data_IF_543459727776
#
_entry.id   IF_543459727776
#
_cell.length_a   1.000
_cell.length_b   1.000
_cell.length_c   1.000
_cell.angle_alpha   90.00
_cell.angle_beta   90.00
_cell.angle_gamma   90.00
#
_symmetry.space_group_name_H-M   'P 1'
#
loop_
_entity.id
_entity.type
_entity.pdbx_description
1 polymer ?
#
# COMPACT_ATOMS: atom_id res chain seq x y z
N UNK A 1 26.48 -17.30 -14.77
CA UNK A 1 25.25 -16.67 -14.58
C UNK A 1 24.11 -17.53 -14.24
N UNK A 2 23.55 -17.25 -13.12
CA UNK A 2 22.25 -18.08 -12.07
C UNK A 2 21.14 -17.43 -12.76
N UNK A 3 20.45 -18.65 -13.22
CA UNK A 3 18.81 -17.93 -13.57
C UNK A 3 18.29 -18.91 -12.55
N UNK A 4 17.11 -18.36 -11.96
CA UNK A 4 16.46 -18.60 -11.35
C UNK A 4 14.80 -18.77 -11.46
N UNK A 5 14.13 -20.51 -11.55
CA UNK A 5 12.49 -20.62 -11.86
C UNK A 5 12.17 -20.59 -10.69
N UNK A 6 10.54 -20.28 -10.60
CA UNK A 6 9.89 -19.90 -9.91
C UNK A 6 8.36 -19.91 -10.45
N UNK A 7 7.58 -21.04 -9.57
CA UNK A 7 5.63 -20.99 -10.14
C UNK A 7 5.28 -19.63 -9.91
N UNK A 8 4.41 -18.65 -10.85
CA UNK A 8 3.73 -17.54 -9.85
C UNK A 8 2.66 -18.43 -8.74
N UNK A 9 2.36 -17.34 -7.84
CA UNK A 9 1.56 -17.58 -6.69
C UNK A 9 0.95 -16.49 -6.07
N UNK A 10 0.09 -17.04 -5.15
CA UNK A 10 -1.17 -15.95 -4.54
C UNK A 10 -1.01 -16.46 -2.97
N UNK A 11 -1.57 -15.71 -2.34
CA UNK A 11 -1.67 -15.92 -0.86
C UNK A 11 -2.70 -15.41 -0.49
N UNK A 12 -3.05 -15.57 0.47
CA UNK A 12 -4.62 -15.63 1.80
C UNK A 12 -3.88 -14.08 2.44
N UNK A 13 -4.49 -13.05 2.47
CA UNK A 13 -3.66 -12.09 3.58
C UNK A 13 -4.36 -12.68 4.76
N UNK A 14 -3.83 -12.10 5.84
CA UNK A 14 -3.65 -11.99 7.45
C UNK A 14 -4.66 -10.59 7.54
N UNK A 15 -5.69 -11.45 8.15
CA UNK A 15 -6.77 -10.48 8.42
C UNK A 15 -6.88 -9.89 10.32
N UNK A 16 -5.67 -10.32 10.63
CA UNK A 16 -5.20 -9.66 11.76
C UNK A 16 -4.42 -8.92 11.97
N UNK A 17 -3.41 -8.50 10.56
CA UNK A 17 -2.41 -7.91 10.79
C UNK A 17 -2.81 -6.73 9.51
N UNK A 18 -2.04 -5.53 9.71
CA UNK A 18 -2.39 -4.54 8.79
C UNK A 18 -2.02 -4.63 7.35
N UNK A 19 -2.64 -3.98 6.69
CA UNK A 19 -2.26 -4.21 5.57
C UNK A 19 -2.06 -2.99 4.53
N UNK A 20 -1.53 -2.95 2.91
CA UNK A 20 -1.46 -2.08 2.42
C UNK A 20 -1.99 -2.38 1.29
N UNK A 21 -2.94 -1.60 0.96
CA UNK A 21 -3.88 -1.66 -0.46
C UNK A 21 -3.52 -0.88 -2.06
N UNK A 22 -3.05 -0.75 -2.60
CA UNK A 22 -2.98 -0.24 -3.95
C UNK A 22 -3.95 -0.39 -4.67
N UNK A 23 -4.56 0.89 -5.22
CA UNK A 23 -5.56 0.89 -6.00
C UNK A 23 -4.83 1.52 -7.65
N UNK A 24 -5.19 0.49 -8.56
CA UNK A 24 -4.43 0.88 -9.96
C UNK A 24 -3.03 0.60 -10.65
N UNK A 25 -2.31 0.09 -9.23
CA UNK A 25 -1.08 0.46 -9.84
C UNK A 25 -0.93 0.38 -10.81
N UNK A 26 0.26 0.82 -11.60
CA UNK A 26 0.75 0.85 -12.63
C UNK A 26 2.38 0.77 -13.13
N UNK A 27 3.19 1.22 -12.43
CA UNK A 27 4.60 0.99 -12.96
C UNK A 27 4.62 0.15 -12.43
N UNK A 28 5.65 -0.96 -12.60
CA UNK A 28 5.86 -1.88 -12.18
C UNK A 28 7.25 -2.05 -11.13
N UNK A 29 8.90 -1.03 -11.51
CA UNK A 29 9.37 -0.61 -10.86
C UNK A 29 8.65 0.29 -9.17
N UNK A 30 8.02 0.80 -9.04
CA UNK A 30 6.99 1.23 -8.01
C UNK A 30 6.47 -0.14 -7.19
N UNK A 31 5.55 -0.53 -8.18
CA UNK A 31 5.87 -2.07 -7.25
C UNK A 31 6.53 -2.73 -6.53
N UNK A 32 7.56 -2.90 -6.97
CA UNK A 32 8.76 -4.00 -6.55
C UNK A 32 9.18 -2.92 -5.27
N UNK A 33 9.64 -1.28 -5.57
CA UNK A 33 9.96 -0.70 -4.18
C UNK A 33 8.66 -0.79 -3.39
N UNK A 34 8.08 -0.59 -3.65
CA UNK A 34 6.85 -0.50 -2.41
C UNK A 34 6.85 -1.94 -1.70
N UNK A 35 7.01 -3.23 -2.33
CA UNK A 35 7.05 -4.39 -2.09
C UNK A 35 7.98 -4.44 -0.56
N UNK A 36 9.16 -3.68 -1.51
CA UNK A 36 10.43 -3.51 -0.01
C UNK A 36 10.25 -2.94 0.74
N UNK A 37 9.65 -1.79 0.69
CA UNK A 37 9.26 -1.01 1.79
C UNK A 37 8.69 -1.51 2.85
N UNK A 38 7.32 -2.15 2.56
CA UNK A 38 6.56 -2.22 3.21
C UNK A 38 6.54 -3.56 4.01
N UNK A 39 7.71 -4.63 3.53
CA UNK A 39 8.71 -5.59 4.34
C UNK A 39 9.35 -5.16 5.16
N UNK A 40 10.00 -3.63 4.85
CA UNK A 40 10.91 -3.58 5.77
C UNK A 40 10.31 -2.30 7.03
N UNK A 41 9.36 -1.99 7.02
CA UNK A 41 8.60 -1.55 7.89
C UNK A 41 7.66 -2.27 8.89
N UNK A 42 7.50 -3.82 8.38
CA UNK A 42 7.10 -5.41 9.03
C UNK A 42 5.70 -5.47 8.47
N UNK A 43 5.23 -4.73 7.26
CA UNK A 43 3.90 -5.18 6.87
C UNK A 43 4.00 -5.92 5.98
N UNK A 44 3.15 -7.05 5.98
CA UNK A 44 3.86 -8.45 5.07
C UNK A 44 2.45 -8.90 4.25
N UNK A 45 1.60 -8.03 4.41
CA UNK A 45 -0.13 -7.94 3.50
C UNK A 45 0.30 -7.00 2.60
N UNK A 46 0.08 -7.32 1.50
CA UNK A 46 -0.12 -5.93 0.16
C UNK A 46 -1.73 -6.76 -1.02
N UNK A 47 -2.59 -5.91 -0.91
CA UNK A 47 -3.62 -5.84 -1.45
C UNK A 47 -3.64 -4.87 -2.72
N UNK A 48 -4.03 -5.91 -3.90
CA UNK A 48 -3.84 -4.70 -5.27
C UNK A 48 -5.54 -4.52 -5.75
N UNK A 49 -5.67 -3.71 -6.13
CA UNK A 49 -7.24 -3.73 -7.15
C UNK A 49 -6.92 -3.56 -8.14
N UNK A 50 -7.13 -4.49 -9.13
CA UNK A 50 -7.31 -4.47 -10.91
C UNK A 50 -7.73 -3.32 -11.63
N UNK A 51 -7.22 -2.95 -12.69
CA UNK A 51 -6.28 -3.29 -13.52
C UNK A 51 -4.49 -2.97 -12.75
N UNK A 52 -3.30 -3.39 -12.86
CA UNK A 52 -2.55 -3.40 -12.16
C UNK A 52 -1.15 -3.82 -13.08
N UNK A 53 -0.17 -3.35 -12.26
CA UNK A 53 0.90 -3.62 -13.18
C UNK A 53 1.63 -4.61 -13.05
N UNK A 54 1.87 -6.48 -13.65
CA UNK A 54 2.24 -7.57 -13.22
C UNK A 54 3.12 -7.66 -12.29
N UNK A 55 2.82 -8.23 -11.12
CA UNK A 55 3.43 -8.39 -9.66
C UNK A 55 5.03 -9.19 -10.08
N UNK A 56 4.75 -10.62 -11.06
CA UNK A 56 6.08 -10.88 -11.41
C UNK A 56 6.42 -10.74 -12.56
N UNK A 57 6.29 -9.48 -12.86
CA UNK A 57 7.01 -8.72 -14.30
C UNK A 57 8.71 -8.73 -13.54
N UNK A 58 9.63 -8.85 -14.47
CA UNK A 58 11.14 -9.18 -14.37
C UNK A 58 11.44 -7.70 -13.15
N UNK A 59 10.81 -6.58 -13.77
CA UNK A 59 10.99 -5.45 -13.33
C UNK A 59 10.92 -5.28 -11.77
N UNK A 60 9.80 -6.03 -11.32
CA UNK A 60 8.80 -5.85 -10.63
C UNK A 60 10.04 -6.60 -9.11
N UNK A 61 10.29 -7.84 -9.81
CA UNK A 61 10.79 -8.87 -8.79
C UNK A 61 12.22 -8.16 -8.81
N UNK A 62 12.97 -7.77 -9.43
CA UNK A 62 14.52 -7.26 -9.58
C UNK A 62 14.64 -6.19 -8.79
N UNK A 63 13.22 -5.17 -8.88
CA UNK A 63 12.92 -3.47 -7.95
C UNK A 63 12.41 -4.04 -6.35
N UNK A 64 11.93 -5.19 -6.28
CA UNK A 64 11.73 -5.65 -4.74
C UNK A 64 12.69 -6.56 -3.74
N UNK A 65 13.56 -6.72 -4.45
CA UNK A 65 14.97 -7.68 -3.77
C UNK A 65 14.87 -8.36 -3.14
N UNK A 66 14.08 -9.42 -3.79
CA UNK A 66 13.51 -10.66 -3.40
C UNK A 66 12.73 -10.39 -2.19
N UNK A 67 11.99 -9.10 -1.70
CA UNK A 67 10.88 -9.24 -0.84
C UNK A 67 9.71 -9.73 -1.28
N UNK A 68 9.57 -9.48 -2.39
CA UNK A 68 8.13 -10.72 -2.91
C UNK A 68 8.06 -12.20 -2.53
N UNK A 69 8.88 -13.10 -2.19
CA UNK A 69 9.12 -14.39 -1.72
C UNK A 69 8.52 -14.44 0.03
N UNK A 70 8.62 -12.65 0.47
CA UNK A 70 8.42 -12.36 2.15
C UNK A 70 7.17 -12.14 2.78
N UNK A 71 6.80 -11.34 1.09
CA UNK A 71 5.08 -11.03 1.52
C UNK A 71 3.65 -11.67 1.09
N UNK A 72 2.45 -11.86 1.77
CA UNK A 72 1.34 -12.04 1.01
C UNK A 72 0.99 -11.80 0.28
N UNK A 73 0.09 -11.38 -0.66
CA UNK A 73 -0.16 -10.45 -1.92
C UNK A 73 -1.91 -11.24 -2.09
N UNK A 74 -2.73 -10.42 -2.93
CA UNK A 74 -4.08 -10.75 -3.42
C UNK A 74 -4.68 -9.44 -4.59
N UNK A 75 -4.73 -10.05 -5.75
CA UNK A 75 -5.66 -9.26 -6.55
C UNK A 75 -6.41 -9.16 -6.39
N UNK A 76 -7.98 -8.29 -6.05
CA UNK A 76 -9.44 -7.69 -6.29
C UNK A 76 -9.36 -7.26 -7.66
N UNK A 77 -10.43 -7.66 -8.15
CA UNK A 77 -11.43 -6.55 -8.86
C UNK A 77 -11.90 -5.31 -8.81
N UNK A 78 -12.55 -5.30 -7.45
CA UNK A 78 -12.65 -3.76 -6.41
C UNK A 78 -12.40 -3.52 -5.07
N UNK A 79 -12.56 -2.18 -4.70
CA UNK A 79 -12.61 -2.25 -3.44
C UNK A 79 -13.71 -2.68 -2.42
N UNK A 80 -14.71 -2.91 -3.07
CA UNK A 80 -15.82 -3.40 -2.55
C UNK A 80 -15.63 -5.33 -2.17
N UNK A 81 -15.23 -5.77 -3.27
CA UNK A 81 -14.63 -6.93 -2.79
C UNK A 81 -13.48 -7.33 -1.91
N UNK A 82 -12.78 -6.33 -1.73
CA UNK A 82 -11.65 -6.56 -0.69
C UNK A 82 -12.44 -6.04 0.31
N UNK A 83 -13.14 -4.80 0.57
CA UNK A 83 -13.53 -4.48 2.00
C UNK A 83 -14.66 -5.59 2.26
N UNK A 84 -15.29 -6.65 1.37
CA UNK A 84 -16.46 -7.57 1.94
C UNK A 84 -15.11 -8.60 2.90
N UNK A 85 -14.42 -8.49 2.74
CA UNK A 85 -12.97 -9.70 3.56
C UNK A 85 -12.58 -9.13 4.76
N UNK A 86 -11.88 -7.74 4.86
CA UNK A 86 -11.43 -6.86 5.79
C UNK A 86 -12.15 -5.76 6.36
N UNK A 87 -13.23 -5.87 6.10
CA UNK A 87 -14.38 -4.71 6.44
C UNK A 87 -14.38 -4.42 8.10
N UNK A 88 -13.35 -4.95 8.70
CA UNK A 88 -13.07 -5.23 10.25
C UNK A 88 -11.97 -3.39 10.17
N UNK A 89 -11.35 -3.66 9.37
CA UNK A 89 -9.71 -2.46 9.55
C UNK A 89 -10.24 -1.36 9.50
N UNK A 90 -9.61 -0.37 10.19
CA UNK A 90 -9.67 0.98 9.76
C UNK A 90 -9.02 1.74 8.72
N UNK A 91 -9.93 2.37 7.63
CA UNK A 91 -9.31 2.55 6.65
C UNK A 91 -8.74 4.13 6.04
N UNK A 92 -7.41 3.94 5.65
CA UNK A 92 -6.73 4.72 6.04
C UNK A 92 -6.42 5.14 4.50
N UNK A 93 -7.38 6.14 3.17
CA UNK A 93 -6.83 6.54 1.80
C UNK A 93 -6.30 7.92 2.17
N UNK A 94 -4.74 7.66 1.63
CA UNK A 94 -4.45 8.53 1.58
C UNK A 94 -4.42 9.47 0.19
N UNK A 95 -5.02 10.99 0.45
CA UNK A 95 -5.54 11.81 -0.66
C UNK A 95 -4.48 13.20 -0.52
N UNK A 96 -4.75 14.06 -1.26
CA UNK A 96 -3.84 15.54 -1.77
C UNK A 96 -5.07 16.11 -1.13
N UNK A 97 -6.50 15.98 -0.74
CA UNK A 97 -7.12 16.74 -0.31
C UNK A 97 -8.06 15.91 0.88
N UNK A 98 -6.96 14.96 1.53
CA UNK A 98 -7.11 14.30 2.88
C UNK A 98 -7.81 15.26 4.15
N UNK A 99 -8.96 14.72 4.57
CA UNK A 99 -9.50 15.74 5.67
C UNK A 99 -8.32 15.65 6.98
N UNK A 100 -7.42 14.68 6.98
CA UNK A 100 -6.49 14.33 8.62
C UNK A 100 -5.10 14.78 7.69
N UNK A 101 -4.52 16.10 8.26
CA UNK A 101 -3.04 15.99 7.98
C UNK A 101 -2.33 15.20 8.57
N UNK A 102 -1.30 14.18 8.10
CA UNK A 102 -0.28 13.25 8.85
C UNK A 102 0.14 14.27 9.80
N UNK A 103 0.89 14.03 10.56
CA UNK A 103 1.79 14.62 11.29
C UNK A 103 2.71 13.53 12.86
N UNK A 104 3.51 13.86 13.50
CA UNK A 104 4.32 12.73 14.26
C UNK A 104 3.49 12.50 15.38
N UNK A 105 2.74 13.76 15.99
CA UNK A 105 1.98 13.71 17.00
C UNK A 105 0.63 13.45 17.01
N UNK A 106 -0.02 13.55 15.85
CA UNK A 106 -1.36 13.14 15.98
C UNK A 106 -1.30 11.83 14.69
N UNK A 107 -0.68 10.70 14.69
CA UNK A 107 -0.98 9.77 13.77
C UNK A 107 -2.05 9.07 14.72
N UNK A 108 -3.01 7.98 13.89
CA UNK A 108 -4.13 7.53 14.17
C UNK A 108 -3.70 6.71 14.94
N UNK A 109 -4.13 6.06 16.20
CA UNK A 109 -3.74 4.57 17.03
C UNK A 109 -5.10 3.75 16.66
N UNK A 110 -4.49 2.88 16.32
CA UNK A 110 -5.20 1.60 15.82
C UNK A 110 -4.04 0.52 15.69
N UNK A 111 -4.74 -1.01 16.70
CA UNK A 111 -4.34 -2.46 15.68
C UNK A 111 -4.50 -2.84 14.51
N UNK A 112 -5.26 -2.62 13.93
CA UNK A 112 -6.01 -3.30 12.48
C UNK A 112 -6.20 -2.14 11.66
N UNK A 113 -5.71 -2.38 10.61
CA UNK A 113 -5.44 -0.84 9.74
C UNK A 113 -5.18 -1.20 8.34
N UNK A 114 -5.31 -0.45 7.23
CA UNK A 114 -5.10 -0.42 5.70
C UNK A 114 -4.83 0.89 5.53
N UNK A 115 -3.95 1.03 4.83
CA UNK A 115 -2.81 1.93 4.02
C UNK A 115 -3.81 2.24 3.02
N UNK A 116 -4.07 3.07 2.21
CA UNK A 116 -4.59 2.86 0.59
C UNK A 116 -3.95 3.81 -0.10
N UNK A 117 -3.72 3.86 -0.83
CA UNK A 117 -2.81 4.96 -1.78
C UNK A 117 -3.32 4.72 -3.57
N UNK A 118 -3.80 4.96 -4.62
CA UNK A 118 -4.03 5.65 -5.46
C UNK A 118 -3.10 4.96 -6.86
N UNK A 119 -3.34 5.19 -8.01
CA UNK A 119 -2.74 5.55 -8.91
C UNK A 119 -1.76 6.33 -9.11
N UNK A 120 -0.55 6.00 -9.64
CA UNK A 120 0.27 7.39 -9.79
C UNK A 120 0.36 8.43 -10.15
N UNK A 121 -0.73 8.88 -11.72
CA UNK A 121 -0.68 9.76 -12.35
C UNK A 121 -2.19 10.05 -11.95
N UNK A 122 -3.01 8.92 -11.37
CA UNK A 122 -4.55 9.65 -11.19
C UNK A 122 -4.82 9.93 -9.61
N UNK A 123 -4.24 9.52 -8.64
CA UNK A 123 -4.20 9.17 -7.58
C UNK A 123 -5.57 8.35 -6.97
N UNK A 124 -6.33 8.16 -6.09
CA UNK A 124 -7.38 7.80 -5.82
C UNK A 124 -8.96 8.39 -6.23
N UNK A 125 -9.84 7.84 -6.57
CA UNK A 125 -10.99 8.44 -6.80
C UNK A 125 -11.47 9.53 -5.40
N UNK A 126 -12.49 10.19 -6.00
CA UNK A 126 -13.21 10.87 -4.97
C UNK A 126 -13.66 10.12 -3.60
N UNK A 127 -14.50 9.04 -4.28
CA UNK A 127 -14.95 7.99 -3.49
C UNK A 127 -14.06 7.81 -2.26
N UNK A 128 -13.23 7.80 -2.28
CA UNK A 128 -12.35 7.47 -1.32
C UNK A 128 -12.36 7.95 -0.15
N UNK A 129 -12.73 9.23 0.18
CA UNK A 129 -12.90 10.15 0.87
C UNK A 129 -13.91 9.29 2.18
N UNK A 130 -14.87 8.67 1.30
CA UNK A 130 -15.71 8.30 2.18
C UNK A 130 -15.25 6.86 2.92
N UNK A 131 -14.50 5.98 2.72
CA UNK A 131 -14.00 4.64 2.81
C UNK A 131 -13.85 4.84 4.16
N UNK A 132 -12.79 5.76 4.55
CA UNK A 132 -12.41 5.69 6.02
C UNK A 132 -11.62 7.11 6.26
N UNK A 133 -10.65 7.62 7.12
CA UNK A 133 -10.18 8.23 7.46
C UNK A 133 -9.24 8.93 6.47
N UNK A 134 -9.32 9.98 5.49
CA UNK A 134 -8.54 10.14 4.42
C UNK A 134 -7.45 11.25 5.22
N UNK A 135 -6.03 10.77 4.97
CA UNK A 135 -5.02 11.47 4.91
C UNK A 135 -4.46 12.06 4.10
N UNK A 136 -4.05 13.33 4.17
CA UNK A 136 -2.96 13.96 3.62
C UNK A 136 -1.65 14.07 4.50
N UNK A 137 -0.47 13.94 3.46
CA UNK A 137 0.83 14.09 3.66
C UNK A 137 1.36 15.47 3.47
N UNK A 138 1.27 16.27 4.26
CA UNK A 138 1.91 17.74 4.19
C UNK A 138 3.52 17.63 3.14
N UNK A 139 3.21 18.35 1.90
CA UNK A 139 3.81 18.61 0.76
C UNK A 139 3.89 20.46 0.74
N UNK A 140 4.61 20.86 0.14
CA UNK A 140 4.77 22.13 -0.55
C UNK A 140 3.81 22.06 -1.60
N UNK A 141 3.63 23.45 -2.23
CA UNK A 141 2.99 23.39 -3.57
C UNK A 141 3.90 23.34 -4.77
N UNK A 142 4.90 23.51 -4.58
CA UNK A 142 6.20 23.53 -5.96
C UNK A 142 5.76 21.99 -6.67
N UNK A 143 5.30 21.10 -5.90
CA UNK A 143 5.34 19.54 -6.77
C UNK A 143 3.34 19.26 -6.56
N UNK A 144 3.32 18.93 -7.82
CA UNK A 144 1.99 18.70 -7.83
C UNK A 144 1.19 17.31 -6.86
N UNK A 145 2.51 16.40 -6.78
CA UNK A 145 2.37 14.71 -5.51
C UNK A 145 3.50 14.51 -5.34
N UNK A 146 3.77 14.18 -4.70
CA UNK A 146 4.85 12.84 -4.28
C UNK A 146 5.02 11.52 -4.82
N UNK A 147 6.71 11.35 -5.27
CA UNK A 147 6.10 10.01 -5.50
C UNK A 147 5.10 8.48 -4.69
N UNK A 148 4.63 7.60 -5.59
CA UNK A 148 3.88 6.62 -4.83
C UNK A 148 4.84 6.11 -3.83
N UNK A 149 5.63 5.53 -3.99
CA UNK A 149 6.70 4.87 -2.97
C UNK A 149 6.65 5.58 -2.33
N UNK A 150 7.16 6.74 -2.38
CA UNK A 150 7.59 7.91 -1.36
C UNK A 150 6.24 8.46 -0.48
N UNK A 151 5.46 8.31 -0.68
CA UNK A 151 4.11 8.38 0.12
C UNK A 151 3.90 7.28 0.96
N UNK A 152 3.92 6.03 0.01
CA UNK A 152 3.62 4.47 0.93
C UNK A 152 4.81 4.83 1.86
N UNK A 153 6.32 4.46 1.98
CA UNK A 153 7.19 4.36 2.84
C UNK A 153 6.84 5.49 4.39
N UNK A 154 6.31 6.84 3.98
CA UNK A 154 6.52 7.82 4.40
C UNK A 154 5.21 7.05 6.02
N UNK A 155 3.80 6.76 4.72
CA UNK A 155 2.82 6.35 5.94
C UNK A 155 2.66 5.33 6.78
N UNK A 156 4.10 4.37 6.26
CA UNK A 156 4.11 2.48 6.62
C UNK A 156 5.03 3.09 8.07
N UNK A 157 6.34 4.08 7.67
CA UNK A 157 7.15 4.30 8.57
C UNK A 157 6.26 5.25 9.93
N UNK A 158 4.86 6.55 9.60
CA UNK A 158 4.34 7.28 10.00
C UNK A 158 3.65 6.12 11.26
N UNK A 159 2.84 5.14 10.79
CA UNK A 159 1.78 4.39 11.02
C UNK A 159 2.45 3.01 12.43
N UNK A 160 3.32 2.24 11.93
CA UNK A 160 4.30 1.37 12.76
C UNK A 160 4.96 1.63 13.94
N UNK A 161 5.49 3.53 13.38
CA UNK A 161 5.57 4.14 14.77
C UNK A 161 4.97 4.26 15.48
N UNK A 162 3.99 4.50 15.38
CA UNK A 162 2.72 4.97 16.13
C UNK A 162 2.22 3.44 17.02
N UNK A 163 1.84 2.43 15.81
CA UNK A 163 1.07 1.10 16.20
C UNK A 163 2.40 0.28 15.70
N UNK A 164 3.11 -0.40 16.98
CA UNK A 164 3.95 -1.45 17.07
C UNK A 164 3.27 -2.19 16.00
N UNK A 165 4.05 -3.36 15.31
CA UNK A 165 3.25 -4.70 14.44
C UNK A 165 3.55 -5.93 15.57
N UNK A 166 2.68 -6.47 16.55
CA UNK A 166 2.93 -7.44 16.79
C UNK A 166 2.97 -8.89 16.59
#
# INVERSE_FOLDING_TARGET
MVVGVFDKFSCELNNSKPHVLLVNPSDMGNMGTIIRSILGFGIKDLSIISPCADIFNPKTIRASMGAIFKIRFKIYNSFEEYSAEHGNHNMFPFMLDGHKTLSINDCPKTDLYTLIYGNEASGLPASYQEVGQSIFIPQTKDVDSLNLPISVGIGCFMFTSTNPIK
#
